data_IF_814229722427
#
_entry.id   IF_814229722427
#
_cell.length_a   1.000
_cell.length_b   1.000
_cell.length_c   1.000
_cell.angle_alpha   90.00
_cell.angle_beta   90.00
_cell.angle_gamma   90.00
#
_symmetry.space_group_name_H-M   'P 1'
#
loop_
_entity.id
_entity.type
_entity.pdbx_description
1 polymer ?
#
# COMPACT_ATOMS: atom_id res chain seq x y z
N UNK A 1 -66.22 45.71 37.88
CA UNK A 1 -67.24 45.55 39.19
C UNK A 1 -68.73 45.72 37.88
N UNK A 2 -68.88 45.73 36.85
CA UNK A 2 -70.19 45.73 35.81
C UNK A 2 -70.32 44.15 36.09
N UNK A 3 -69.80 43.26 35.13
CA UNK A 3 -70.31 42.23 34.94
C UNK A 3 -70.59 41.11 35.91
N UNK A 4 -70.62 41.29 37.57
CA UNK A 4 -71.06 40.56 39.04
C UNK A 4 -72.41 40.95 38.56
N UNK A 5 -72.89 42.67 38.73
CA UNK A 5 -73.77 43.25 38.80
C UNK A 5 -75.24 42.33 37.74
N UNK A 6 -74.67 42.18 36.21
CA UNK A 6 -75.42 41.79 35.55
C UNK A 6 -75.63 40.08 35.84
N UNK A 7 -75.07 39.48 36.53
CA UNK A 7 -75.16 37.98 36.71
C UNK A 7 -76.27 37.60 37.99
N UNK A 8 -75.97 38.55 38.88
CA UNK A 8 -77.00 38.60 40.31
C UNK A 8 -78.54 39.25 39.71
N UNK A 9 -78.85 40.04 38.65
CA UNK A 9 -79.64 40.33 38.17
C UNK A 9 -80.29 39.80 37.44
N UNK A 10 -79.61 38.86 36.56
CA UNK A 10 -79.99 37.94 35.85
C UNK A 10 -80.57 36.75 36.56
N UNK A 11 -80.26 36.45 37.86
CA UNK A 11 -80.49 35.20 39.05
C UNK A 11 -81.76 35.54 39.81
N UNK A 12 -81.81 37.14 40.18
CA UNK A 12 -83.04 37.59 40.62
C UNK A 12 -84.45 37.55 39.85
N UNK A 13 -83.88 37.95 38.37
CA UNK A 13 -84.83 38.07 37.34
C UNK A 13 -85.26 36.67 37.34
N UNK A 14 -84.40 35.35 37.70
CA UNK A 14 -84.97 34.54 36.86
C UNK A 14 -85.69 33.63 38.00
N UNK A 15 -85.54 34.51 39.42
CA UNK A 15 -86.36 33.65 41.11
C UNK A 15 -87.78 33.79 41.29
N UNK A 16 -87.84 35.33 40.41
CA UNK A 16 -89.17 35.96 40.60
C UNK A 16 -90.57 35.09 39.38
N UNK A 17 -90.09 34.39 38.80
CA UNK A 17 -91.17 33.92 37.76
C UNK A 17 -91.77 32.41 38.59
N UNK A 18 -92.83 32.38 39.46
CA UNK A 18 -93.16 31.34 40.42
C UNK A 18 -94.06 31.30 40.25
N UNK A 19 -94.50 30.88 38.62
CA UNK A 19 -95.89 30.12 38.35
C UNK A 19 -95.48 29.09 37.44
N UNK A 20 -95.84 27.38 38.07
CA UNK A 20 -96.46 26.55 37.08
C UNK A 20 -96.08 26.45 35.84
N UNK A 21 -95.28 26.26 35.63
CA UNK A 21 -94.68 26.15 33.72
C UNK A 21 -94.62 24.31 34.29
N UNK A 22 -95.58 23.77 33.60
CA UNK A 22 -95.56 22.18 33.40
C UNK A 22 -95.19 21.62 31.97
N UNK A 23 -93.84 20.90 32.42
CA UNK A 23 -93.23 20.17 31.01
C UNK A 23 -94.17 20.54 29.27
N UNK A 24 -95.33 20.53 29.49
CA UNK A 24 -96.07 20.31 28.14
C UNK A 24 -96.19 21.94 27.72
N UNK A 25 -95.89 23.45 28.43
CA UNK A 25 -96.11 24.25 28.04
C UNK A 25 -93.94 24.69 27.19
N UNK A 26 -93.45 24.19 27.53
CA UNK A 26 -92.23 24.55 26.95
C UNK A 26 -92.07 24.59 25.82
N UNK A 27 -92.28 25.16 24.87
CA UNK A 27 -91.58 25.80 23.30
C UNK A 27 -90.36 26.06 23.55
N UNK A 28 -89.61 24.89 23.32
CA UNK A 28 -87.83 25.65 22.71
C UNK A 28 -88.01 27.00 22.00
N UNK A 29 -87.61 27.91 22.50
CA UNK A 29 -87.30 29.34 21.59
C UNK A 29 -86.58 28.58 20.13
N UNK A 30 -86.43 29.01 19.55
CA UNK A 30 -85.76 28.67 18.10
C UNK A 30 -84.99 29.36 18.38
N UNK A 31 -83.47 29.07 18.88
CA UNK A 31 -82.55 29.70 18.58
C UNK A 31 -81.67 30.62 17.08
N UNK A 32 -82.29 31.25 16.54
CA UNK A 32 -81.86 31.64 15.68
C UNK A 32 -80.07 32.35 16.04
N UNK A 33 -78.96 31.59 15.70
CA UNK A 33 -77.75 32.17 15.90
C UNK A 33 -76.75 31.73 16.65
N UNK A 34 -76.61 30.06 15.95
CA UNK A 34 -74.88 30.47 16.81
C UNK A 34 -74.66 28.44 16.00
N UNK A 35 -75.34 27.75 15.53
CA UNK A 35 -75.22 26.31 15.32
C UNK A 35 -74.09 26.46 13.80
N UNK A 36 -74.52 27.16 13.33
CA UNK A 36 -73.83 27.25 12.08
C UNK A 36 -72.11 28.05 12.17
N UNK A 37 -72.16 28.91 13.31
CA UNK A 37 -71.00 29.22 13.51
C UNK A 37 -70.01 27.95 14.76
N UNK A 38 -70.36 27.54 15.59
CA UNK A 38 -70.30 26.40 16.40
C UNK A 38 -69.62 25.35 15.20
N UNK A 39 -70.65 24.67 14.19
CA UNK A 39 -70.29 23.65 13.05
C UNK A 39 -69.09 24.55 12.34
N UNK A 40 -69.12 25.26 12.01
CA UNK A 40 -67.94 26.27 11.06
C UNK A 40 -66.53 26.29 11.50
N UNK A 41 -66.86 27.01 13.25
CA UNK A 41 -64.96 26.52 14.11
C UNK A 41 -64.73 25.41 14.47
N UNK A 42 -66.03 24.40 15.20
CA UNK A 42 -65.14 23.28 14.54
C UNK A 42 -65.05 22.33 13.65
N UNK A 43 -65.32 22.36 12.54
CA UNK A 43 -65.33 22.40 10.87
C UNK A 43 -63.58 22.87 10.33
N UNK A 44 -63.51 24.15 10.69
CA UNK A 44 -62.15 24.73 10.88
C UNK A 44 -60.66 24.11 11.82
N UNK A 45 -61.61 23.91 12.92
CA UNK A 45 -60.37 23.60 13.94
C UNK A 45 -59.83 22.01 14.11
N UNK A 46 -61.16 21.13 12.90
CA UNK A 46 -60.95 19.83 12.76
C UNK A 46 -59.78 19.77 11.43
N UNK A 47 -59.98 20.71 10.67
CA UNK A 47 -59.32 20.96 9.29
C UNK A 47 -57.90 21.34 9.75
N UNK A 48 -57.53 22.26 10.32
CA UNK A 48 -56.58 22.40 11.52
C UNK A 48 -55.11 21.74 11.81
N UNK A 49 -56.48 20.37 12.24
CA UNK A 49 -55.43 19.40 12.77
C UNK A 49 -55.17 18.31 12.17
N UNK A 50 -56.42 18.31 11.27
CA UNK A 50 -55.65 17.03 10.04
C UNK A 50 -54.39 17.92 9.33
N UNK A 51 -54.66 19.09 8.73
CA UNK A 51 -52.95 19.54 8.09
C UNK A 51 -51.88 19.84 9.11
N UNK A 52 -52.08 19.75 10.71
CA UNK A 52 -50.96 19.79 11.23
C UNK A 52 -50.22 18.27 11.21
N UNK A 53 -51.33 17.25 11.41
CA UNK A 53 -50.80 15.95 11.73
C UNK A 53 -50.46 15.51 10.12
N UNK A 54 -50.79 16.18 9.08
CA UNK A 54 -50.23 15.52 8.18
C UNK A 54 -49.44 16.44 7.73
N UNK A 55 -48.90 17.46 7.61
CA UNK A 55 -47.67 18.28 7.98
C UNK A 55 -46.37 17.12 8.52
N UNK A 56 -47.01 17.01 9.72
CA UNK A 56 -46.18 16.57 10.92
C UNK A 56 -45.67 14.66 10.38
N UNK A 57 -46.58 13.92 9.56
CA UNK A 57 -46.36 12.84 9.17
C UNK A 57 -45.19 13.25 7.79
N UNK A 58 -45.61 14.77 7.31
CA UNK A 58 -44.84 14.33 6.05
C UNK A 58 -42.99 14.48 6.18
N UNK A 59 -43.17 15.82 7.05
CA UNK A 59 -41.62 15.81 8.24
C UNK A 59 -41.63 14.93 9.01
N UNK A 60 -41.95 13.42 9.36
CA UNK A 60 -41.25 12.06 10.04
C UNK A 60 -40.80 11.43 8.92
N UNK A 61 -41.99 11.11 7.73
CA UNK A 61 -41.21 10.32 6.36
C UNK A 61 -40.26 11.09 6.02
N UNK A 62 -39.73 12.49 5.95
CA UNK A 62 -38.70 12.75 5.03
C UNK A 62 -38.01 12.20 5.82
N UNK A 63 -37.79 12.60 7.14
CA UNK A 63 -36.61 12.21 8.05
C UNK A 63 -35.92 10.84 8.27
N UNK A 64 -37.23 10.09 8.17
CA UNK A 64 -36.89 8.53 7.89
C UNK A 64 -36.33 8.34 6.27
N UNK A 65 -36.62 9.03 5.24
CA UNK A 65 -35.93 8.36 4.00
C UNK A 65 -34.80 9.40 4.60
N UNK A 66 -34.49 10.26 4.95
CA UNK A 66 -32.97 10.86 4.70
C UNK A 66 -32.31 9.79 6.44
N UNK A 67 -32.30 8.92 7.12
CA UNK A 67 -31.81 8.31 7.85
C UNK A 67 -31.73 6.98 7.15
N UNK A 68 -32.66 6.24 6.03
CA UNK A 68 -32.70 5.04 5.58
C UNK A 68 -31.37 5.33 4.66
N UNK A 69 -31.44 6.47 3.72
CA UNK A 69 -30.68 6.43 2.92
C UNK A 69 -29.09 6.67 3.68
N UNK A 70 -29.17 7.33 4.62
CA UNK A 70 -27.88 7.70 5.53
C UNK A 70 -27.24 6.36 5.71
N UNK A 71 -28.07 5.57 6.70
CA UNK A 71 -27.54 3.92 6.56
C UNK A 71 -27.12 3.31 5.47
N UNK A 72 -28.04 3.49 4.33
CA UNK A 72 -27.71 2.46 3.15
C UNK A 72 -26.04 2.93 2.74
N UNK A 73 -25.69 4.41 2.99
CA UNK A 73 -24.74 4.97 2.41
C UNK A 73 -23.47 4.32 3.07
N UNK A 74 -23.91 4.26 4.73
CA UNK A 74 -22.74 3.64 5.30
C UNK A 74 -22.17 2.54 5.50
N UNK A 75 -23.50 1.59 5.12
CA UNK A 75 -23.20 0.32 4.89
C UNK A 75 -22.29 0.27 3.40
N UNK A 76 -22.78 0.66 2.55
CA UNK A 76 -21.95 0.50 1.22
C UNK A 76 -20.37 1.34 1.40
N UNK A 77 -20.08 2.41 2.50
CA UNK A 77 -18.77 2.53 2.87
C UNK A 77 -17.75 1.34 3.55
N UNK A 78 -18.89 0.75 4.62
CA UNK A 78 -17.98 -0.23 5.34
C UNK A 78 -17.51 -1.42 4.56
N UNK A 79 -18.60 -1.60 3.67
CA UNK A 79 -18.31 -3.02 2.34
C UNK A 79 -17.04 -2.18 1.42
N UNK A 80 -16.98 -1.10 1.19
CA UNK A 80 -16.04 -0.44 0.37
C UNK A 80 -14.52 -0.98 1.22
N UNK A 81 -14.60 -0.24 2.13
CA UNK A 81 -13.63 -0.20 3.64
C UNK A 81 -13.32 -2.06 4.01
N UNK A 82 -13.75 -2.92 3.85
CA UNK A 82 -13.64 -4.36 4.43
C UNK A 82 -13.39 -4.60 2.65
N UNK A 83 -13.49 -4.56 1.73
CA UNK A 83 -12.99 -5.23 0.42
C UNK A 83 -11.11 -4.25 0.10
N UNK A 84 -11.26 -3.53 0.78
CA UNK A 84 -9.76 -2.75 0.90
C UNK A 84 -8.75 -3.70 2.27
N UNK A 85 -9.29 -3.94 2.86
CA UNK A 85 -9.04 -4.46 3.96
C UNK A 85 -8.31 -5.97 3.67
N UNK A 86 -9.67 -6.54 2.99
CA UNK A 86 -9.25 -8.04 2.01
C UNK A 86 -8.08 -8.35 1.08
N UNK A 87 -8.24 -7.10 0.73
CA UNK A 87 -7.03 -7.01 -0.34
C UNK A 87 -5.47 -7.13 0.39
N UNK A 88 -5.75 -5.68 1.08
CA UNK A 88 -4.10 -5.75 1.98
C UNK A 88 -3.71 -6.79 2.82
N UNK A 89 -4.84 -7.73 3.11
CA UNK A 89 -4.55 -8.75 4.09
C UNK A 89 -3.99 -9.69 3.21
N UNK A 90 -4.05 -10.30 1.94
CA UNK A 90 -4.27 -11.08 0.99
C UNK A 90 -2.26 -10.06 0.46
N UNK A 91 -2.33 -9.80 0.17
CA UNK A 91 -0.84 -9.02 -0.13
C UNK A 91 -0.02 -9.15 1.41
N UNK A 92 0.08 -8.78 2.00
CA UNK A 92 0.28 -9.00 3.29
C UNK A 92 0.43 -10.57 3.30
N UNK A 93 0.22 -11.44 3.05
CA UNK A 93 0.26 -12.89 2.97
C UNK A 93 1.02 -13.59 1.80
N UNK A 94 0.83 -13.07 0.80
CA UNK A 94 1.72 -12.79 -0.35
C UNK A 94 2.89 -12.68 -0.41
N UNK A 95 3.72 -11.20 0.29
CA UNK A 95 5.09 -10.71 1.19
C UNK A 95 5.37 -11.48 1.99
N UNK A 96 4.65 -12.51 2.72
CA UNK A 96 4.85 -13.12 4.09
C UNK A 96 5.60 -14.56 3.68
N UNK A 97 4.43 -14.88 2.34
CA UNK A 97 4.93 -16.14 1.75
C UNK A 97 6.35 -15.91 0.55
N UNK A 98 6.60 -14.84 0.12
CA UNK A 98 7.85 -14.19 -0.90
C UNK A 98 8.77 -14.27 -0.05
N UNK A 99 8.77 -13.90 0.95
CA UNK A 99 9.84 -13.94 2.42
C UNK A 99 10.63 -14.97 2.42
N UNK A 100 9.31 -15.52 3.34
CA UNK A 100 9.74 -17.98 3.78
C UNK A 100 10.27 -18.04 2.39
N UNK A 101 10.29 -18.04 0.92
CA UNK A 101 10.87 -18.49 -0.09
C UNK A 101 12.16 -18.21 -0.53
N UNK A 102 11.96 -16.72 -0.03
CA UNK A 102 13.58 -16.09 -0.34
C UNK A 102 14.44 -16.77 0.82
N UNK A 103 13.56 -16.78 2.45
CA UNK A 103 14.91 -17.05 3.24
C UNK A 103 15.16 -18.54 2.89
N UNK A 104 14.46 -19.66 2.95
CA UNK A 104 14.41 -20.96 2.22
C UNK A 104 15.08 -20.97 0.95
N UNK A 105 14.93 -20.35 -0.11
CA UNK A 105 15.99 -20.16 -1.23
C UNK A 105 17.48 -20.08 -0.56
N UNK A 106 18.08 -18.92 0.28
CA UNK A 106 19.04 -19.13 0.92
C UNK A 106 19.64 -19.95 1.92
N UNK A 107 19.19 -20.94 2.01
CA UNK A 107 19.28 -22.15 2.51
C UNK A 107 19.49 -21.92 3.79
N UNK A 108 18.24 -20.65 4.58
CA UNK A 108 18.14 -20.54 6.40
C UNK A 108 17.16 -21.57 6.66
N UNK A 109 16.48 -21.71 7.25
CA UNK A 109 15.76 -22.90 8.34
C UNK A 109 15.63 -22.48 9.91
N UNK A 110 14.03 -22.19 9.72
CA UNK A 110 13.82 -22.24 11.00
C UNK A 110 12.20 -21.16 11.28
N UNK A 111 11.65 -21.61 12.50
CA UNK A 111 10.22 -20.49 12.32
C UNK A 111 10.78 -19.08 13.30
N UNK A 112 10.63 -18.27 12.29
CA UNK A 112 10.87 -16.91 12.58
C UNK A 112 9.85 -16.03 12.10
N UNK A 113 9.54 -14.92 12.41
CA UNK A 113 8.43 -13.60 11.88
C UNK A 113 9.28 -13.38 10.65
N UNK A 114 8.76 -12.70 9.77
CA UNK A 114 8.86 -12.63 8.64
C UNK A 114 9.97 -11.25 8.58
N UNK A 115 9.87 -10.66 9.48
CA UNK A 115 10.49 -9.24 9.69
C UNK A 115 12.17 -10.20 10.12
N UNK A 116 12.32 -10.28 10.55
CA UNK A 116 13.25 -11.23 11.66
C UNK A 116 14.14 -12.30 10.23
N UNK A 117 13.06 -12.84 9.66
CA UNK A 117 13.77 -13.84 8.33
C UNK A 117 13.99 -12.76 7.22
N UNK A 118 13.43 -11.79 7.20
CA UNK A 118 14.15 -10.24 6.13
C UNK A 118 15.95 -10.56 6.36
N UNK A 119 15.74 -9.37 7.79
CA UNK A 119 17.42 -9.43 8.22
C UNK A 119 18.55 -10.08 8.07
N UNK A 120 18.16 -11.66 8.44
CA UNK A 120 18.68 -13.13 8.38
C UNK A 120 19.25 -13.10 6.54
N UNK A 121 18.08 -12.92 5.66
CA UNK A 121 18.57 -13.34 4.52
C UNK A 121 19.74 -11.96 4.37
N UNK A 122 19.43 -10.79 4.15
CA UNK A 122 20.68 -9.75 4.00
C UNK A 122 21.88 -9.63 4.67
N UNK A 123 22.32 -10.21 6.27
CA UNK A 123 23.49 -10.73 6.98
C UNK A 123 23.70 -11.75 6.17
N UNK A 124 23.13 -12.84 5.63
CA UNK A 124 23.38 -14.55 5.04
C UNK A 124 24.18 -13.76 3.62
N UNK A 125 23.88 -12.91 3.12
CA UNK A 125 24.47 -12.37 1.50
C UNK A 125 25.24 -11.33 1.60
N UNK A 126 24.90 -10.63 2.76
CA UNK A 126 25.94 -9.52 2.61
C UNK A 126 27.30 -10.26 3.39
N UNK A 127 27.91 -11.65 4.26
CA UNK A 127 28.90 -12.18 4.92
C UNK A 127 29.18 -13.20 2.99
N UNK A 128 28.37 -13.97 2.66
CA UNK A 128 28.81 -14.15 1.43
C UNK A 128 29.51 -13.68 0.43
N UNK A 129 28.78 -12.29 0.42
CA UNK A 129 29.60 -11.26 -0.45
C UNK A 129 30.76 -10.63 -0.09
N UNK A 130 30.92 -10.59 1.36
CA UNK A 130 32.35 -10.48 2.00
C UNK A 130 33.41 -11.53 1.76
N UNK A 131 33.05 -12.85 1.82
CA UNK A 131 33.56 -14.07 1.81
C UNK A 131 34.17 -14.15 -0.06
N UNK A 132 33.29 -14.17 -1.00
CA UNK A 132 33.76 -14.16 -2.68
C UNK A 132 34.59 -12.63 -2.61
N UNK A 133 34.35 -11.89 -1.93
CA UNK A 133 35.50 -10.22 -2.38
C UNK A 133 37.03 -10.66 -1.92
N UNK A 134 36.95 -11.09 -0.66
CA UNK A 134 38.25 -11.81 -0.12
C UNK A 134 38.71 -13.13 -0.99
N UNK A 135 37.94 -13.62 -1.43
CA UNK A 135 38.35 -14.98 -2.53
C UNK A 135 39.34 -14.28 -4.09
N UNK A 136 38.02 -13.59 -4.56
CA UNK A 136 38.48 -12.57 -6.01
C UNK A 136 39.97 -12.42 -5.43
N UNK A 137 40.01 -11.16 -4.41
CA UNK A 137 40.94 -10.33 -4.14
C UNK A 137 42.34 -11.32 -4.35
N UNK A 138 42.50 -12.60 -3.45
CA UNK A 138 43.02 -13.72 -3.10
C UNK A 138 44.14 -14.46 -4.72
N UNK A 139 42.85 -14.28 -5.78
CA UNK A 139 43.20 -14.63 -7.02
C UNK A 139 44.22 -13.75 -7.56
N UNK A 140 43.51 -12.64 -7.76
CA UNK A 140 43.73 -11.60 -8.24
C UNK A 140 45.29 -11.35 -7.74
N UNK A 141 46.37 -11.33 -6.97
CA UNK A 141 47.27 -11.74 -6.01
C UNK A 141 48.20 -12.92 -6.75
N UNK A 142 47.11 -14.07 -7.02
CA UNK A 142 47.81 -14.82 -7.34
C UNK A 142 47.98 -15.21 -8.58
N UNK A 143 47.45 -14.46 -9.68
CA UNK A 143 47.41 -14.09 -10.92
C UNK A 143 48.56 -13.19 -11.28
N UNK A 144 48.96 -11.78 -10.68
CA UNK A 144 49.84 -11.41 -10.38
C UNK A 144 51.35 -11.28 -10.10
N UNK A 145 51.58 -12.62 -9.18
CA UNK A 145 52.98 -13.38 -8.71
C UNK A 145 52.87 -14.00 -10.15
N UNK A 146 51.96 -15.19 -10.51
CA UNK A 146 52.18 -15.88 -11.85
C UNK A 146 52.64 -15.01 -13.00
N UNK A 147 51.93 -13.93 -13.27
CA UNK A 147 52.44 -12.62 -14.64
C UNK A 147 53.65 -12.35 -13.83
N UNK A 148 54.56 -11.87 -12.93
CA UNK A 148 55.77 -11.28 -12.78
C UNK A 148 56.01 -12.43 -12.65
N UNK A 149 56.21 -13.97 -12.56
CA UNK A 149 57.35 -14.98 -13.00
C UNK A 149 57.16 -15.62 -14.54
N UNK A 150 55.92 -15.37 -15.60
CA UNK A 150 55.71 -15.42 -16.37
C UNK A 150 57.07 -14.60 -17.53
N UNK A 151 56.47 -12.91 -17.02
CA UNK A 151 57.80 -12.17 -17.10
C UNK A 151 59.13 -12.28 -17.46
N UNK A 152 59.64 -12.88 -16.31
CA UNK A 152 61.15 -13.10 -15.70
C UNK A 152 61.31 -13.88 -16.90
N UNK A 153 60.58 -15.20 -16.75
CA UNK A 153 60.69 -16.32 -17.45
C UNK A 153 60.88 -16.04 -19.57
N UNK A 154 60.00 -14.87 -20.00
CA UNK A 154 60.21 -14.55 -21.04
C UNK A 154 61.62 -13.99 -21.19
N UNK A 155 61.90 -12.55 -20.39
CA UNK A 155 63.53 -12.29 -20.28
C UNK A 155 64.48 -13.51 -20.35
N UNK A 156 64.49 -14.53 -19.41
CA UNK A 156 65.72 -15.22 -19.41
C UNK A 156 65.60 -15.71 -20.87
N UNK A 157 64.47 -16.21 -21.18
CA UNK A 157 64.19 -16.43 -22.42
C UNK A 157 64.80 -15.82 -23.53
N UNK A 158 64.50 -14.35 -23.79
CA UNK A 158 65.43 -13.30 -24.87
C UNK A 158 67.14 -13.59 -24.35
N UNK A 159 67.37 -13.28 -23.19
CA UNK A 159 68.69 -13.37 -23.04
C UNK A 159 69.79 -14.58 -23.38
N UNK A 160 68.85 -16.51 -23.49
CA UNK A 160 69.17 -17.52 -24.12
C UNK A 160 69.40 -17.53 -25.52
N UNK A 161 68.63 -16.91 -25.98
CA UNK A 161 68.49 -16.43 -27.41
C UNK A 161 69.37 -15.66 -27.81
N UNK A 162 69.65 -14.41 -26.92
CA UNK A 162 70.66 -13.84 -27.35
C UNK A 162 72.10 -13.95 -27.22
N UNK A 163 72.45 -15.36 -26.43
CA UNK A 163 73.71 -16.30 -25.95
C UNK A 163 74.00 -16.88 -26.91
N UNK A 164 72.90 -17.73 -27.66
CA UNK A 164 72.49 -18.58 -28.31
C UNK A 164 73.27 -17.60 -29.87
N UNK A 165 72.37 -16.93 -29.81
CA UNK A 165 73.04 -16.09 -31.26
C UNK A 165 74.45 -15.71 -31.66
N UNK A 166 75.17 -15.38 -30.34
CA UNK A 166 76.83 -15.07 -30.26
C UNK A 166 77.32 -16.33 -30.46
N UNK A 167 77.18 -17.17 -30.04
CA UNK A 167 78.14 -18.50 -29.76
C UNK A 167 77.67 -19.01 -31.39
N UNK A 168 76.94 -18.67 -31.74
CA UNK A 168 76.53 -19.57 -33.40
C UNK A 168 77.36 -18.67 -34.22
N UNK A 169 77.28 -17.41 -34.02
CA UNK A 169 78.44 -16.34 -34.80
C UNK A 169 79.91 -16.57 -34.46
N UNK A 170 80.34 -17.09 -33.21
CA UNK A 170 81.73 -17.43 -32.68
C UNK A 170 82.21 -18.52 -33.04
N UNK A 171 80.98 -19.63 -33.41
CA UNK A 171 81.65 -21.28 -34.26
C UNK A 171 81.99 -20.84 -35.68
N UNK A 172 80.76 -19.67 -36.36
CA UNK A 172 81.03 -19.43 -37.78
C UNK A 172 82.26 -18.87 -38.29
N UNK A 173 82.87 -18.31 -37.21
CA UNK A 173 84.06 -17.18 -37.38
C UNK A 173 85.00 -18.60 -37.05
N UNK A 174 85.09 -19.34 -35.94
CA UNK A 174 86.37 -20.51 -35.84
C UNK A 174 86.22 -21.34 -36.70
N UNK A 175 85.00 -21.45 -37.17
CA UNK A 175 84.78 -22.60 -38.56
C UNK A 175 85.70 -22.12 -39.89
N UNK A 176 85.42 -20.97 -40.00
CA UNK A 176 85.85 -20.32 -41.40
C UNK A 176 87.17 -20.38 -41.07
N UNK A 177 87.69 -20.12 -40.41
CA UNK A 177 89.27 -19.50 -40.18
C UNK A 177 90.46 -21.05 -39.86
N UNK A 178 89.08 -22.35 -39.46
CA UNK A 178 89.91 -23.67 -39.70
C UNK A 178 89.95 -24.18 -41.39
N UNK A 179 89.11 -23.56 -41.74
CA UNK A 179 88.80 -23.67 -43.50
C UNK A 179 89.87 -23.45 -44.27
N UNK A 180 89.98 -21.87 -43.70
CA UNK A 180 91.33 -21.04 -44.62
C UNK A 180 92.86 -21.97 -43.97
N UNK A 181 92.97 -22.75 -42.63
CA UNK A 181 94.20 -22.93 -42.20
C UNK A 181 93.95 -24.39 -42.86
N UNK A 182 93.30 -24.98 -43.10
CA UNK A 182 93.14 -26.33 -43.46
C UNK A 182 93.53 -26.90 -44.99
N UNK A 183 92.96 -25.18 -45.67
CA UNK A 183 93.23 -24.93 -47.32
C UNK A 183 95.08 -25.17 -47.66
N UNK A 184 95.25 -23.82 -46.47
CA UNK A 184 96.85 -23.41 -46.93
C UNK A 184 97.74 -24.12 -46.56
N UNK A 185 97.57 -25.34 -45.12
CA UNK A 185 97.72 -26.95 -45.14
C UNK A 185 97.97 -27.69 -46.24
N UNK A 186 96.76 -27.86 -47.06
CA UNK A 186 96.80 -28.46 -48.31
C UNK A 186 97.72 -28.42 -49.46
N UNK A 187 98.16 -26.86 -49.94
CA UNK A 187 98.64 -25.90 -50.48
C UNK A 187 100.00 -26.67 -50.32
N UNK A 188 100.59 -26.37 -49.18
CA UNK A 188 102.02 -26.62 -48.84
C UNK A 188 102.08 -28.00 -48.45
N UNK A 189 101.28 -29.18 -48.30
CA UNK A 189 101.44 -30.61 -48.34
C UNK A 189 101.46 -31.00 -49.83
N UNK A 190 100.73 -30.47 -50.73
CA UNK A 190 100.55 -31.09 -52.08
C UNK A 190 101.52 -30.73 -52.83
N UNK A 191 102.36 -28.78 -52.87
CA UNK A 191 102.95 -28.35 -53.75
C UNK A 191 102.88 -27.73 -54.64
N UNK A 192 101.50 -27.57 -54.66
CA UNK A 192 100.81 -26.84 -55.85
C UNK A 192 101.20 -25.12 -56.18
N UNK A 193 102.20 -24.71 -56.61
CA UNK A 193 102.33 -23.39 -57.40
C UNK A 193 101.62 -22.96 -58.36
#
# INVERSE_FOLDING_TARGET
>A
MYRKQEFYALKTGAAQRNGSITCKDYKPNPCDGDDNRVYEVARSTMNSVENFIMQSMNQLRTELFRALNYKKSVEQQIATEQQKFDQLDRVNSDLVNYINNEYQGAGLSGKSDAVTQLNEIFEHYEQENAKLKNEIRAEEVRNQDKLNELTTVENDVEDLEFQKNNLLKELNECNRTLIILQAIQMNNDYGWT
#
